data_IF_864275787649
#
_entry.id   IF_864275787649
#
_cell.length_a   1.000
_cell.length_b   1.000
_cell.length_c   1.000
_cell.angle_alpha   90.00
_cell.angle_beta   90.00
_cell.angle_gamma   90.00
#
_symmetry.space_group_name_H-M   'P 1'
#
loop_
_entity.id
_entity.type
_entity.pdbx_description
1 polymer ?
#
# COMPACT_ATOMS: atom_id res chain seq x y z
N UNK A 1 21.46 6.55 15.35
CA UNK A 1 20.15 5.83 15.93
C UNK A 1 19.10 6.89 15.36
N UNK A 2 19.05 6.97 14.02
CA UNK A 2 17.94 7.93 13.67
C UNK A 2 16.12 7.07 13.76
N UNK A 3 15.87 7.77 15.13
CA UNK A 3 14.14 7.70 14.91
C UNK A 3 13.49 8.22 14.06
N UNK A 4 13.74 9.13 13.57
CA UNK A 4 12.74 9.25 12.62
C UNK A 4 12.74 8.91 11.14
N UNK A 5 13.52 8.20 10.82
CA UNK A 5 13.41 7.21 9.67
C UNK A 5 12.03 6.14 9.69
N UNK A 6 12.61 5.21 10.92
CA UNK A 6 11.87 4.36 11.55
C UNK A 6 10.26 4.75 11.39
N UNK A 7 9.92 6.04 11.97
CA UNK A 7 8.50 6.14 12.00
C UNK A 7 7.73 6.42 10.78
N UNK A 8 8.42 7.02 9.88
CA UNK A 8 8.06 7.38 8.55
C UNK A 8 7.80 5.98 8.16
N UNK A 9 8.13 5.07 8.03
CA UNK A 9 8.21 3.67 7.46
C UNK A 9 7.38 3.22 7.71
N UNK A 10 6.11 3.11 9.17
CA UNK A 10 5.04 2.57 9.45
C UNK A 10 4.14 3.28 9.31
N UNK A 11 3.84 4.50 9.31
CA UNK A 11 2.74 5.55 9.04
C UNK A 11 1.55 5.46 7.77
N UNK A 12 3.11 5.57 6.69
CA UNK A 12 2.31 5.27 5.62
C UNK A 12 1.30 4.28 5.13
N UNK A 13 1.86 3.19 5.42
CA UNK A 13 1.46 1.90 4.81
C UNK A 13 -0.07 1.75 5.68
N UNK A 14 -0.10 2.03 6.88
CA UNK A 14 -1.67 1.92 7.82
C UNK A 14 -2.40 2.84 7.25
N UNK A 15 -2.13 3.91 7.15
CA UNK A 15 -2.67 5.45 6.71
C UNK A 15 -3.14 4.67 4.83
N UNK A 16 -2.64 4.55 4.17
CA UNK A 16 -3.22 3.83 2.87
C UNK A 16 -3.84 2.40 2.66
N UNK A 17 -4.05 1.87 3.97
CA UNK A 17 -4.52 0.89 4.18
C UNK A 17 -6.42 1.34 4.73
N UNK A 18 -5.91 2.17 6.03
CA UNK A 18 -7.35 1.98 6.86
C UNK A 18 -8.01 3.72 6.49
N UNK A 19 -7.13 4.81 5.91
CA UNK A 19 -7.88 5.92 5.80
C UNK A 19 -7.97 6.13 4.71
N UNK A 20 -7.11 5.71 3.34
CA UNK A 20 -6.94 5.66 1.88
C UNK A 20 -8.00 4.71 1.44
N UNK A 21 -8.08 3.65 1.65
CA UNK A 21 -8.43 2.88 0.79
C UNK A 21 -9.89 2.25 1.33
N UNK A 22 -9.99 2.90 2.79
CA UNK A 22 -10.63 2.51 3.10
C UNK A 22 -11.40 0.96 3.82
N UNK A 23 -11.18 0.67 5.52
CA UNK A 23 -11.39 -0.89 6.20
C UNK A 23 -11.75 -0.87 7.17
N UNK A 24 -11.93 -0.07 8.10
CA UNK A 24 -12.24 -0.09 9.70
C UNK A 24 -13.72 -1.14 10.10
N UNK A 25 -13.35 -2.18 10.36
CA UNK A 25 -14.19 -3.37 10.63
C UNK A 25 -14.82 -4.32 10.06
N UNK A 26 -14.11 -4.60 8.73
CA UNK A 26 -14.60 -5.50 7.82
C UNK A 26 -13.18 -6.56 7.20
N UNK A 27 -13.34 -7.65 7.40
CA UNK A 27 -11.94 -8.60 6.96
C UNK A 27 -11.61 -8.16 5.33
N UNK A 28 -11.93 -7.00 5.05
CA UNK A 28 -11.79 -6.81 3.28
C UNK A 28 -11.55 -5.16 3.57
N UNK A 29 -10.17 -4.92 2.93
CA UNK A 29 -9.69 -3.86 2.50
C UNK A 29 -10.39 -3.37 1.02
N UNK A 30 -10.61 -1.99 0.82
CA UNK A 30 -11.07 -2.24 -0.54
C UNK A 30 -11.43 -2.67 -1.24
N UNK A 31 -12.58 -3.68 -1.41
CA UNK A 31 -13.25 -5.27 -2.28
C UNK A 31 -12.37 -5.86 -2.88
N UNK A 32 -10.73 -5.56 -1.65
CA UNK A 32 -9.63 -6.99 -2.26
C UNK A 32 -10.09 -8.18 -1.64
N UNK A 33 -9.70 -9.36 -2.36
CA UNK A 33 -9.95 -10.65 -1.81
C UNK A 33 -8.52 -11.29 -2.24
N UNK A 34 -7.95 -12.61 -1.84
CA UNK A 34 -6.48 -13.48 -2.23
C UNK A 34 -6.31 -12.92 -4.14
N UNK A 35 -7.26 -13.32 -4.71
CA UNK A 35 -7.51 -13.23 -6.00
C UNK A 35 -7.32 -11.40 -6.66
N UNK A 36 -7.93 -10.78 -6.40
CA UNK A 36 -7.63 -9.20 -6.82
C UNK A 36 -6.20 -8.87 -5.90
N UNK A 37 -6.01 -9.09 -5.53
CA UNK A 37 -4.99 -8.49 -4.18
C UNK A 37 -3.59 -9.69 -5.29
N UNK A 38 -4.25 -10.69 -5.87
CA UNK A 38 -3.20 -11.20 -7.06
C UNK A 38 -2.44 -10.97 -8.34
N UNK A 39 -4.17 -9.70 -8.69
CA UNK A 39 -4.13 -9.40 -9.70
C UNK A 39 -3.10 -7.53 -10.21
N UNK A 40 -3.47 -7.26 -8.42
CA UNK A 40 -2.81 -5.85 -8.46
C UNK A 40 -1.80 -5.66 -8.49
N UNK A 41 -0.36 -6.34 -7.92
CA UNK A 41 0.59 -6.51 -8.14
C UNK A 41 0.92 -6.57 -9.89
N UNK A 42 1.08 -6.92 -10.46
CA UNK A 42 1.11 -7.05 -11.97
C UNK A 42 0.40 -5.63 -13.09
N UNK A 43 -1.14 -5.57 -12.34
CA UNK A 43 -2.05 -4.49 -12.98
C UNK A 43 -1.23 -3.10 -12.75
N UNK A 44 -0.72 -2.75 -11.45
CA UNK A 44 -0.96 -1.55 -10.75
C UNK A 44 0.60 -1.14 -10.55
N UNK A 45 1.47 -2.66 -10.00
CA UNK A 45 2.79 -2.33 -9.55
C UNK A 45 3.59 -2.46 -10.01
N UNK A 46 3.66 -3.17 -11.04
CA UNK A 46 4.45 -3.73 -12.57
C UNK A 46 5.47 -4.94 -12.31
N UNK A 47 5.15 -5.57 -11.08
CA UNK A 47 6.29 -6.66 -10.88
C UNK A 47 5.16 -8.09 -10.35
N UNK A 48 4.78 -9.48 -10.74
CA UNK A 48 4.43 -10.33 -10.50
C UNK A 48 4.71 -10.45 -8.97
N UNK A 49 3.65 -11.06 -8.03
CA UNK A 49 3.30 -11.69 -6.47
C UNK A 49 2.66 -12.27 -6.42
N UNK A 50 2.32 -13.24 -6.07
CA UNK A 50 1.96 -14.90 -5.58
C UNK A 50 1.54 -14.28 -3.79
N UNK A 51 0.50 -13.80 -3.95
CA UNK A 51 -0.04 -13.56 -2.19
C UNK A 51 0.26 -14.41 -1.37
N UNK A 52 -0.28 -16.07 -1.88
CA UNK A 52 -0.51 -17.02 -1.56
C UNK A 52 0.97 -17.58 -0.53
N UNK A 53 1.94 -17.03 -0.94
CA UNK A 53 3.34 -17.48 -0.46
C UNK A 53 3.39 -16.47 1.09
N UNK A 54 2.57 -15.79 1.44
CA UNK A 54 2.04 -14.84 2.80
C UNK A 54 1.07 -15.95 3.73
N UNK A 55 0.88 -16.57 3.51
CA UNK A 55 -0.45 -17.68 3.79
C UNK A 55 -0.98 -17.54 5.19
N UNK A 56 1.16 -18.05 6.00
CA UNK A 56 1.18 -17.94 6.84
C UNK A 56 1.35 -16.95 8.14
N UNK A 57 1.97 -15.44 7.54
CA UNK A 57 2.21 -14.66 7.95
C UNK A 57 0.87 -13.62 7.93
N UNK A 58 -0.18 -13.26 7.13
CA UNK A 58 -1.43 -12.90 7.37
C UNK A 58 -2.47 -14.04 7.17
N UNK A 59 -3.51 -13.64 8.24
CA UNK A 59 -4.87 -14.34 8.27
C UNK A 59 -5.82 -13.60 7.20
N UNK A 60 -5.83 -12.27 7.17
CA UNK A 60 -6.61 -11.79 5.99
C UNK A 60 -5.60 -10.85 5.71
N UNK A 61 -6.62 -10.06 4.07
CA UNK A 61 -5.72 -9.09 3.04
C UNK A 61 -5.23 -7.87 3.72
N UNK A 62 -5.73 -7.88 4.48
CA UNK A 62 -5.06 -6.45 5.75
C UNK A 62 -3.63 -6.92 5.49
N UNK A 63 -3.45 -7.64 6.43
CA UNK A 63 -2.42 -8.81 7.17
C UNK A 63 -1.18 -9.15 6.48
N UNK A 64 -1.98 -9.62 5.00
CA UNK A 64 -1.05 -9.99 3.51
C UNK A 64 -0.30 -8.45 3.41
N UNK A 65 -1.41 -7.88 3.01
CA UNK A 65 -0.87 -6.28 2.25
C UNK A 65 0.43 -5.28 2.99
N UNK A 66 0.14 -5.45 4.40
CA UNK A 66 0.94 -5.60 5.29
C UNK A 66 2.12 -6.76 5.33
N UNK A 67 2.47 -7.54 5.16
CA UNK A 67 3.70 -7.96 5.27
C UNK A 67 4.17 -7.95 3.95
N UNK A 68 3.31 -8.18 2.75
CA UNK A 68 4.23 -8.07 1.38
C UNK A 68 4.96 -6.22 1.38
N UNK A 69 4.18 -5.72 1.81
CA UNK A 69 4.69 -4.29 1.82
C UNK A 69 6.14 -3.94 2.93
N UNK A 70 6.27 -4.89 4.29
CA UNK A 70 7.14 -4.40 4.77
C UNK A 70 8.35 -5.60 4.42
N UNK A 71 7.82 -6.52 4.06
CA UNK A 71 9.38 -7.57 2.62
C UNK A 71 9.63 -7.43 1.94
N UNK A 72 9.28 -6.41 0.79
CA UNK A 72 9.54 -5.71 -0.07
C UNK A 72 10.73 -4.93 0.36
N UNK A 73 11.86 -5.00 -1.11
CA UNK A 73 12.35 -3.64 -1.32
C UNK A 73 12.01 -1.98 -1.26
N UNK A 74 12.59 -1.11 -0.94
CA UNK A 74 12.01 0.67 -1.18
C UNK A 74 11.40 0.60 -2.37
N UNK A 75 12.12 0.37 -3.84
CA UNK A 75 11.09 0.45 -4.79
C UNK A 75 10.14 -0.29 -4.80
N UNK A 76 10.07 -1.52 -4.54
CA UNK A 76 8.81 -1.89 -4.67
C UNK A 76 7.70 -1.90 -3.80
N UNK A 77 7.94 -0.60 -2.84
CA UNK A 77 6.59 -0.45 -1.35
C UNK A 77 6.57 0.81 -2.32
N UNK A 78 7.56 1.49 -2.94
CA UNK A 78 6.90 2.97 -3.98
C UNK A 78 6.11 2.41 -4.82
N UNK A 79 5.75 1.27 -5.12
CA UNK A 79 5.43 1.26 -6.39
C UNK A 79 4.14 0.63 -6.08
N UNK A 80 3.79 0.42 -4.46
CA UNK A 80 2.44 -0.59 -4.43
C UNK A 80 1.89 0.44 -3.76
N UNK A 81 2.75 1.52 -3.63
CA UNK A 81 1.79 2.46 -2.82
C UNK A 81 0.99 3.82 -4.03
N UNK A 82 1.89 3.80 -4.82
CA UNK A 82 1.54 4.15 -6.68
C UNK A 82 0.21 3.75 -7.16
N UNK A 83 0.81 2.17 -6.89
CA UNK A 83 -0.23 1.17 -7.69
C UNK A 83 -1.86 1.12 -6.64
N UNK A 84 -1.51 1.58 -5.27
CA UNK A 84 -3.16 2.02 -4.78
C UNK A 84 -3.68 3.04 -4.86
N UNK A 85 -3.13 3.90 -5.12
CA UNK A 85 -3.07 5.33 -5.70
C UNK A 85 -3.79 5.47 -7.03
N UNK A 86 -3.10 4.26 -8.19
CA UNK A 86 -3.61 4.18 -9.26
C UNK A 86 -5.76 3.84 -9.39
N UNK A 87 -5.47 2.57 -8.86
CA UNK A 87 -6.31 1.65 -8.27
C UNK A 87 -7.78 2.25 -7.93
N UNK A 88 -7.33 3.15 -6.77
CA UNK A 88 -8.26 3.83 -6.14
C UNK A 88 -8.01 5.62 -6.38
N UNK A 89 -8.55 6.01 -7.18
CA UNK A 89 -8.54 7.85 -7.68
C UNK A 89 -9.32 7.95 -6.97
N UNK A 90 -8.87 9.27 -6.79
CA UNK A 90 -9.91 10.38 -6.18
C UNK A 90 -11.28 10.82 -6.37
N UNK A 91 -11.16 10.88 -7.61
CA UNK A 91 -12.53 10.85 -8.26
C UNK A 91 -13.85 9.27 -8.67
N UNK A 92 -13.05 8.48 -7.80
CA UNK A 92 -13.76 7.40 -7.84
C UNK A 92 -15.25 7.26 -7.74
N UNK A 93 -16.10 7.21 -8.70
CA UNK A 93 -17.79 7.08 -8.75
C UNK A 93 -18.88 6.27 -7.35
N UNK A 94 -18.59 6.28 -6.72
CA UNK A 94 -19.03 5.88 -5.40
C UNK A 94 -18.30 4.70 -4.56
N UNK A 95 -18.57 5.12 -3.21
CA UNK A 95 -18.12 4.17 -2.16
C UNK A 95 -16.33 4.98 -1.55
N UNK A 96 -16.46 6.23 -2.24
CA UNK A 96 -14.84 6.78 -1.41
C UNK A 96 -15.42 6.70 -0.30
N UNK A 97 -14.14 6.36 0.41
CA UNK A 97 -13.93 7.19 2.24
C UNK A 97 -13.56 8.64 2.49
N UNK A 98 -14.51 8.95 3.21
CA UNK A 98 -14.10 10.65 3.56
C UNK A 98 -12.67 11.11 3.59
N UNK A 99 -12.17 10.06 4.04
CA UNK A 99 -10.43 10.34 4.03
C UNK A 99 -9.66 10.50 2.92
N UNK A 100 -10.37 9.93 2.00
CA UNK A 100 -9.59 10.05 0.84
C UNK A 100 -9.46 11.40 -0.01
N UNK A 101 -8.42 12.55 0.67
CA UNK A 101 -8.52 13.67 -0.04
C UNK A 101 -7.42 13.79 -1.11
N UNK A 102 -7.47 15.03 -1.72
CA UNK A 102 -6.20 15.45 -2.13
C UNK A 102 -5.16 15.35 -1.37
N UNK A 103 -5.14 15.81 -0.14
CA UNK A 103 -4.08 16.50 0.60
C UNK A 103 -3.37 14.94 0.70
N UNK A 104 -4.17 13.79 1.34
CA UNK A 104 -3.95 11.85 2.05
C UNK A 104 -3.16 12.04 0.89
N UNK A 105 -3.66 12.14 -0.25
CA UNK A 105 -3.04 11.28 -1.57
C UNK A 105 -1.78 11.99 -2.35
N UNK A 106 -1.49 13.39 -1.93
CA UNK A 106 -0.06 13.84 -2.16
C UNK A 106 0.57 13.74 -0.70
N UNK A 107 0.58 13.67 0.29
CA UNK A 107 0.70 13.01 1.32
C UNK A 107 1.81 11.61 1.04
N UNK A 108 0.62 10.49 0.37
CA UNK A 108 0.81 9.01 0.51
C UNK A 108 2.28 9.11 -0.91
N UNK A 109 1.58 9.69 -1.84
CA UNK A 109 2.75 10.06 -3.02
C UNK A 109 4.25 10.60 -2.21
N UNK A 110 4.27 11.56 -1.66
CA UNK A 110 5.40 12.06 -1.07
C UNK A 110 6.31 10.83 -0.19
N UNK A 111 5.92 9.60 0.45
CA UNK A 111 6.14 8.31 0.69
C UNK A 111 6.88 7.87 -0.32
N UNK A 112 5.66 7.45 -1.33
CA UNK A 112 6.29 6.61 -2.41
C UNK A 112 8.07 7.50 -2.95
N UNK A 113 8.08 8.46 -3.17
CA UNK A 113 9.15 9.81 -3.78
C UNK A 113 10.02 8.77 -2.82
N UNK A 114 10.09 9.06 -1.32
CA UNK A 114 10.87 9.21 -0.18
C UNK A 114 11.62 7.68 -0.50
N UNK A 115 10.85 6.50 -0.68
CA UNK A 115 10.96 5.34 -0.93
C UNK A 115 12.13 5.30 -1.83
N UNK A 116 11.54 5.72 -3.06
CA UNK A 116 12.45 5.47 -4.63
C UNK A 116 14.26 6.24 -4.06
N UNK A 117 14.02 7.48 -3.57
CA UNK A 117 15.47 7.86 -3.11
C UNK A 117 15.73 6.74 -2.74
N UNK A 118 15.57 6.14 -1.75
CA UNK A 118 16.12 5.55 -0.59
C UNK A 118 16.93 4.58 -1.26
N UNK A 119 16.02 3.53 -2.40
CA UNK A 119 16.29 2.73 -3.76
C UNK A 119 17.63 3.13 -4.05
N UNK A 120 17.43 4.35 -4.54
CA UNK A 120 19.13 4.95 -5.01
C UNK A 120 20.25 5.06 -4.29
N UNK A 121 19.88 4.94 -2.81
CA UNK A 121 20.67 5.19 -2.16
C UNK A 121 21.75 3.80 -1.16
N UNK A 122 20.76 3.18 -1.97
CA UNK A 122 21.40 1.48 -1.55
C UNK A 122 21.67 0.55 -2.41
N UNK A 123 21.40 1.04 -3.78
CA UNK A 123 22.33 0.66 -4.94
C UNK A 123 23.53 0.88 -5.13
#
# INVERSE_FOLDING_TARGET
>A
MNLGVTVVKTVGILQLLDEYIGGFGSFSVGNFNDKTLAEFYPEYCGFELDPHIFRYIGRNVHEKFIAIFFSAPPDQRADIIRGVLKRFPLNAPSHCPKSRTQDLYAELLGVAEGLESLSLQLA
#
